data_IF_371647730226
#
_entry.id   IF_371647730226
#
_cell.length_a   1.000
_cell.length_b   1.000
_cell.length_c   1.000
_cell.angle_alpha   90.00
_cell.angle_beta   90.00
_cell.angle_gamma   90.00
#
_symmetry.space_group_name_H-M   'P 1'
#
loop_
_entity.id
_entity.type
_entity.pdbx_description
1 polymer ?
#
# COMPACT_ATOMS: atom_id res chain seq x y z
N UNK A 1 21.71 -7.10 23.33
CA UNK A 1 20.25 -7.97 23.61
C UNK A 1 20.01 -8.52 22.40
N UNK A 2 20.15 -9.93 22.37
CA UNK A 2 19.59 -10.77 21.29
C UNK A 2 18.10 -11.25 21.47
N UNK A 3 17.35 -10.18 20.10
CA UNK A 3 15.71 -10.76 20.12
C UNK A 3 15.68 -11.97 19.85
N UNK A 4 15.50 -13.17 20.57
CA UNK A 4 15.16 -14.08 20.44
C UNK A 4 14.23 -14.05 19.66
N UNK A 5 14.27 -14.63 17.97
CA UNK A 5 13.24 -14.52 17.35
C UNK A 5 11.94 -15.60 17.58
N UNK A 6 10.80 -14.87 18.56
CA UNK A 6 10.17 -16.09 18.75
C UNK A 6 8.97 -16.33 17.87
N UNK A 7 9.41 -17.40 17.32
CA UNK A 7 8.99 -18.22 16.16
C UNK A 7 7.18 -18.44 16.77
N UNK A 8 6.40 -17.35 16.25
CA UNK A 8 4.61 -17.43 16.64
C UNK A 8 4.78 -18.21 15.48
N UNK A 9 3.77 -19.42 15.42
CA UNK A 9 3.46 -20.25 14.89
C UNK A 9 2.20 -19.89 14.41
N UNK A 10 1.48 -19.76 13.45
CA UNK A 10 0.06 -19.21 13.04
C UNK A 10 -0.46 -19.72 13.63
N UNK A 11 -0.68 -19.61 14.48
CA UNK A 11 -2.44 -20.38 15.24
C UNK A 11 -3.23 -19.70 14.37
N UNK A 12 -3.46 -21.36 13.36
CA UNK A 12 -5.15 -21.29 12.73
C UNK A 12 -6.43 -21.72 14.07
N UNK A 13 -7.36 -20.87 13.39
CA UNK A 13 -9.00 -20.94 14.45
C UNK A 13 -8.94 -20.03 15.36
N UNK A 14 -10.10 -19.52 15.90
CA UNK A 14 -10.53 -19.00 17.03
C UNK A 14 -11.11 -19.99 18.42
N UNK A 15 -10.81 -19.08 19.60
CA UNK A 15 -10.38 -18.32 19.77
C UNK A 15 -8.79 -18.35 19.86
N UNK A 16 -8.12 -17.07 19.69
CA UNK A 16 -6.53 -17.05 19.58
C UNK A 16 -5.44 -15.47 20.22
N UNK A 17 -4.72 -15.89 20.74
CA UNK A 17 -3.84 -14.19 21.20
C UNK A 17 -3.38 -13.85 19.72
N UNK A 18 -3.22 -12.40 19.57
CA UNK A 18 -2.31 -11.92 18.51
C UNK A 18 -1.83 -10.37 19.03
N UNK A 19 -1.01 -9.86 18.57
CA UNK A 19 -0.41 -8.81 18.88
C UNK A 19 -1.36 -7.60 18.34
N UNK A 20 -1.25 -6.66 18.52
CA UNK A 20 -1.87 -4.78 18.27
C UNK A 20 -1.33 -3.89 18.52
N UNK A 21 -1.41 -2.38 18.53
CA UNK A 21 -1.22 -1.63 19.30
C UNK A 21 -2.59 -1.10 19.60
N UNK A 22 -2.03 -0.22 20.66
CA UNK A 22 -3.13 0.74 21.27
C UNK A 22 -3.19 2.19 20.38
N UNK A 23 -4.47 2.04 19.99
CA UNK A 23 -5.13 3.56 18.79
C UNK A 23 -4.76 4.78 19.52
N UNK A 24 -4.33 5.05 20.94
CA UNK A 24 -3.64 6.52 21.59
C UNK A 24 -2.50 6.63 21.24
N UNK A 25 -1.73 5.73 21.90
CA UNK A 25 -0.16 6.01 22.27
C UNK A 25 0.96 5.12 21.24
N UNK A 26 0.05 4.21 20.32
CA UNK A 26 0.96 3.57 19.86
C UNK A 26 1.84 1.98 20.53
N UNK A 27 1.40 1.87 21.78
CA UNK A 27 1.90 0.86 22.81
C UNK A 27 1.26 -0.36 21.77
N UNK A 28 2.39 -1.05 21.81
CA UNK A 28 2.23 -2.52 21.13
C UNK A 28 1.50 -3.26 22.61
N UNK A 29 0.35 -4.52 22.28
CA UNK A 29 -0.50 -4.87 23.03
C UNK A 29 -0.87 -6.00 22.91
N UNK A 30 -0.99 -7.12 23.57
CA UNK A 30 -2.01 -8.50 23.69
C UNK A 30 -3.31 -8.35 23.36
N UNK A 31 -3.63 -9.09 22.25
CA UNK A 31 -5.34 -8.69 21.76
C UNK A 31 -5.68 -10.35 21.63
N UNK A 32 -6.73 -10.33 22.22
CA UNK A 32 -7.30 -11.74 21.78
C UNK A 32 -8.38 -11.61 20.55
N UNK A 33 -8.44 -12.63 19.54
CA UNK A 33 -9.48 -12.63 18.52
C UNK A 33 -10.26 -13.84 19.02
N UNK A 34 -11.73 -13.41 18.90
CA UNK A 34 -12.83 -14.53 19.19
C UNK A 34 -14.31 -14.16 18.54
N UNK A 35 -14.76 -15.71 17.94
CA UNK A 35 -15.87 -15.02 17.04
C UNK A 35 -17.25 -14.83 18.30
N UNK A 36 -18.01 -14.17 17.53
CA UNK A 36 -19.46 -13.50 18.25
C UNK A 36 -20.46 -12.79 17.49
N UNK A 37 -21.39 -13.89 16.94
CA UNK A 37 -22.61 -12.98 16.16
C UNK A 37 -22.18 -13.22 15.04
N UNK A 38 -21.86 -14.47 14.39
CA UNK A 38 -20.78 -14.33 12.70
C UNK A 38 -19.60 -13.69 12.50
N UNK A 39 -18.88 -12.66 13.31
CA UNK A 39 -18.26 -12.03 13.07
C UNK A 39 -17.03 -12.23 13.81
N UNK A 40 -15.81 -11.83 13.61
CA UNK A 40 -14.70 -11.98 14.05
C UNK A 40 -14.17 -10.27 14.91
N UNK A 41 -14.06 -10.80 16.66
CA UNK A 41 -14.06 -9.33 17.46
C UNK A 41 -12.25 -9.54 17.71
N UNK A 42 -11.89 -8.11 17.87
CA UNK A 42 -10.60 -8.17 18.70
C UNK A 42 -10.80 -7.43 20.04
N UNK A 43 -10.54 -7.87 20.92
CA UNK A 43 -10.51 -7.32 22.26
C UNK A 43 -8.61 -6.88 22.74
N UNK A 44 -8.62 -6.09 22.91
CA UNK A 44 -7.44 -5.42 23.69
C UNK A 44 -7.78 -4.37 24.70
N UNK A 45 -6.63 -4.34 25.78
CA UNK A 45 -6.23 -3.02 26.99
C UNK A 45 -4.79 -2.68 27.17
N UNK A 46 -4.82 -1.42 27.19
CA UNK A 46 -3.80 -0.90 27.49
C UNK A 46 -3.87 -0.06 28.72
N UNK A 47 -2.99 -0.38 29.61
CA UNK A 47 -2.54 0.02 30.51
C UNK A 47 -3.26 1.57 31.04
N UNK A 48 -2.84 2.35 29.95
CA UNK A 48 -2.92 3.90 30.19
C UNK A 48 -4.67 4.19 29.71
N UNK A 49 -4.81 3.19 28.15
CA UNK A 49 -6.35 4.00 27.71
C UNK A 49 -7.56 3.10 27.77
N UNK A 50 -7.16 2.03 28.55
CA UNK A 50 -8.25 1.23 29.11
C UNK A 50 -8.70 0.16 27.80
N UNK A 51 -9.77 -0.04 27.90
CA UNK A 51 -10.25 -1.74 27.08
C UNK A 51 -10.66 -1.08 25.70
N UNK A 52 -10.03 -1.37 24.51
CA UNK A 52 -10.64 -1.21 23.02
C UNK A 52 -11.31 -3.16 22.77
N UNK A 53 -12.54 -2.49 22.15
CA UNK A 53 -13.07 -4.08 21.28
C UNK A 53 -13.45 -3.28 20.32
N UNK A 54 -13.19 -4.27 19.17
CA UNK A 54 -13.51 -3.88 17.53
C UNK A 54 -13.96 -4.92 16.53
N UNK A 55 -14.93 -4.82 15.91
CA UNK A 55 -14.78 -5.85 14.80
C UNK A 55 -13.81 -5.58 14.19
N UNK A 56 -12.79 -7.05 14.03
CA UNK A 56 -11.59 -7.21 13.34
C UNK A 56 -11.96 -7.56 11.66
N UNK A 57 -12.84 -8.54 11.91
CA UNK A 57 -13.70 -9.06 10.75
C UNK A 57 -14.95 -9.80 10.89
N UNK A 58 -15.95 -9.00 9.55
CA UNK A 58 -17.06 -8.67 9.66
C UNK A 58 -17.72 -10.17 9.49
N UNK A 59 -16.93 -11.61 8.67
CA UNK A 59 -17.46 -12.40 8.20
C UNK A 59 -16.49 -13.41 8.77
N UNK A 60 -17.08 -14.63 10.13
CA UNK A 60 -16.40 -15.51 10.70
C UNK A 60 -15.89 -16.62 9.75
N UNK A 61 -17.14 -17.23 9.06
CA UNK A 61 -16.46 -18.24 8.33
C UNK A 61 -15.50 -18.06 6.69
N UNK A 62 -15.78 -16.74 6.29
CA UNK A 62 -14.93 -16.05 5.41
C UNK A 62 -13.47 -16.16 6.11
N UNK A 63 -13.17 -15.37 7.47
CA UNK A 63 -12.11 -15.50 7.74
C UNK A 63 -11.73 -16.89 8.12
N UNK A 64 -12.10 -18.13 8.98
CA UNK A 64 -11.56 -19.14 8.72
C UNK A 64 -11.44 -19.63 7.49
N UNK A 65 -12.23 -19.41 6.42
CA UNK A 65 -11.43 -20.03 5.13
C UNK A 65 -10.29 -19.52 4.64
N UNK A 66 -10.13 -17.86 4.53
CA UNK A 66 -9.14 -17.30 4.15
C UNK A 66 -7.38 -17.52 4.97
N UNK A 67 -7.99 -17.73 6.69
CA UNK A 67 -7.11 -18.87 7.00
C UNK A 67 -5.84 -20.38 7.16
N UNK A 68 -6.88 -20.97 6.32
CA UNK A 68 -6.60 -22.29 5.65
C UNK A 68 -5.22 -21.73 4.30
N UNK A 69 -5.35 -20.74 4.01
CA UNK A 69 -4.18 -20.24 2.68
C UNK A 69 -3.15 -19.38 3.88
N UNK A 70 -3.25 -18.87 4.96
CA UNK A 70 -1.87 -18.23 5.54
C UNK A 70 -0.72 -19.42 6.02
N UNK A 71 -0.07 -18.86 5.83
CA UNK A 71 1.40 -20.01 6.17
C UNK A 71 2.70 -18.74 6.90
N UNK A 72 3.24 -19.48 7.31
CA UNK A 72 4.38 -18.50 8.23
C UNK A 72 6.14 -18.71 6.72
N UNK A 73 6.58 -17.10 6.21
CA UNK A 73 6.92 -17.46 6.00
C UNK A 73 8.51 -17.24 6.62
N UNK A 74 9.63 -18.05 6.20
CA UNK A 74 10.90 -17.60 7.00
C UNK A 74 11.89 -15.94 7.52
N UNK A 75 10.71 -15.32 6.08
CA UNK A 75 11.33 -14.02 6.30
C UNK A 75 11.93 -13.42 5.03
N UNK A 76 12.48 -12.33 4.93
CA UNK A 76 13.14 -11.92 3.87
C UNK A 76 14.33 -11.63 4.47
N UNK A 77 15.09 -11.88 3.13
CA UNK A 77 16.57 -11.34 3.60
C UNK A 77 16.89 -9.81 3.38
N UNK A 78 17.36 -9.53 4.37
CA UNK A 78 17.79 -8.04 4.74
C UNK A 78 19.45 -7.89 4.18
N UNK A 79 19.88 -7.32 3.12
CA UNK A 79 21.01 -7.19 2.82
C UNK A 79 21.90 -6.28 3.61
N UNK A 80 21.13 -5.77 4.51
CA UNK A 80 22.71 -5.19 5.45
C UNK A 80 22.66 -5.92 6.72
N UNK A 81 22.26 -7.30 6.65
CA UNK A 81 22.35 -7.53 7.54
C UNK A 81 23.52 -8.78 7.33
N UNK A 82 24.81 -8.63 7.83
CA UNK A 82 26.35 -9.44 7.35
C UNK A 82 25.95 -10.71 7.87
N UNK A 83 25.50 -11.23 9.15
CA UNK A 83 25.04 -12.17 10.31
C UNK A 83 24.35 -13.35 8.74
N UNK A 84 24.04 -13.27 7.73
CA UNK A 84 23.63 -14.32 7.10
C UNK A 84 24.58 -14.61 6.17
N UNK A 85 24.61 -16.03 5.92
CA UNK A 85 25.75 -16.63 5.44
C UNK A 85 25.03 -16.61 3.99
N UNK A 86 25.49 -16.35 2.74
CA UNK A 86 24.90 -16.26 1.10
C UNK A 86 26.41 -17.45 0.61
N UNK A 87 25.07 -18.60 -0.07
CA UNK A 87 25.96 -19.71 -0.69
C UNK A 87 26.44 -18.91 -1.88
N UNK A 88 27.62 -19.77 -2.92
CA UNK A 88 28.22 -19.12 -3.85
C UNK A 88 27.52 -19.31 -4.65
N UNK A 89 26.17 -20.02 -4.75
CA UNK A 89 24.81 -19.56 -5.94
C UNK A 89 23.72 -18.62 -5.27
N UNK A 90 24.25 -17.58 -4.53
CA UNK A 90 23.39 -16.22 -4.20
C UNK A 90 22.52 -16.84 -3.00
N UNK A 91 22.02 -18.52 -2.90
CA UNK A 91 21.18 -19.16 -1.75
C UNK A 91 21.39 -18.15 -0.61
N UNK A 92 20.47 -18.07 0.18
CA UNK A 92 20.23 -17.71 1.74
C UNK A 92 19.30 -18.88 2.30
N UNK A 93 20.21 -19.14 3.96
CA UNK A 93 19.53 -20.02 4.75
C UNK A 93 19.96 -19.76 5.97
N UNK A 94 18.59 -20.04 6.89
CA UNK A 94 19.16 -19.70 8.40
C UNK A 94 19.15 -21.00 8.65
N UNK A 95 19.73 -21.30 10.21
CA UNK A 95 19.67 -22.73 10.88
C UNK A 95 18.73 -22.25 11.69
N UNK A 96 17.62 -23.55 12.33
CA UNK A 96 16.67 -23.48 13.11
C UNK A 96 16.27 -25.34 13.59
N UNK A 97 17.04 -25.04 15.30
CA UNK A 97 16.58 -26.24 15.45
C UNK A 97 17.94 -27.41 14.92
N UNK A 98 19.13 -26.18 14.36
CA UNK A 98 20.14 -27.19 13.62
C UNK A 98 19.75 -27.67 12.53
N UNK A 99 18.82 -27.68 11.82
CA UNK A 99 18.43 -27.70 10.22
C UNK A 99 18.81 -26.73 9.54
N UNK A 100 19.49 -26.64 8.21
CA UNK A 100 19.07 -25.57 7.03
C UNK A 100 18.40 -25.83 6.85
N UNK A 101 17.71 -24.09 6.80
CA UNK A 101 16.50 -23.95 5.89
C UNK A 101 16.53 -22.64 5.02
N UNK A 102 16.98 -23.26 3.61
CA UNK A 102 16.76 -22.13 2.68
C UNK A 102 15.27 -21.01 2.51
N UNK A 103 16.00 -19.86 2.13
CA UNK A 103 15.33 -18.78 1.97
C UNK A 103 14.57 -18.82 0.61
N UNK A 104 13.41 -18.57 0.54
CA UNK A 104 12.92 -18.53 -1.02
C UNK A 104 12.23 -17.32 -0.91
N UNK A 105 11.64 -16.32 -0.15
CA UNK A 105 11.04 -15.14 0.02
C UNK A 105 11.83 -14.26 -0.62
N UNK A 106 10.49 -13.31 -1.28
CA UNK A 106 11.36 -11.95 -1.98
C UNK A 106 10.34 -10.83 -1.80
N UNK A 107 10.98 -9.49 -1.98
CA UNK A 107 9.75 -8.35 -2.00
C UNK A 107 9.24 -8.67 -3.04
N UNK A 108 8.17 -9.03 -3.14
CA UNK A 108 7.31 -8.95 -4.12
C UNK A 108 6.84 -7.75 -4.82
N UNK A 109 6.73 -6.61 -4.09
CA UNK A 109 6.79 -5.31 -4.47
C UNK A 109 6.88 -4.34 -3.34
N UNK A 110 8.35 -3.13 -3.45
CA UNK A 110 8.36 -2.29 -2.42
C UNK A 110 7.86 -0.77 -2.49
N UNK A 111 7.50 -0.48 -1.79
CA UNK A 111 6.56 0.58 -1.78
C UNK A 111 8.13 1.74 -0.64
N UNK A 112 8.27 3.03 -1.97
CA UNK A 112 9.45 3.64 -1.15
C UNK A 112 8.45 5.03 -1.78
N UNK A 113 8.97 5.97 -0.35
CA UNK A 113 7.98 7.28 0.10
C UNK A 113 9.53 8.58 -0.46
N UNK A 114 8.73 8.91 -1.65
CA UNK A 114 9.63 10.12 -2.16
C UNK A 114 9.40 11.26 -0.73
N UNK A 115 8.53 11.45 -0.73
CA UNK A 115 8.32 12.95 0.26
C UNK A 115 7.16 12.73 1.12
N UNK A 116 6.96 13.26 2.53
CA UNK A 116 5.96 13.25 3.06
C UNK A 116 4.55 14.67 2.57
N UNK A 117 5.23 15.70 2.09
CA UNK A 117 4.11 16.54 1.27
C UNK A 117 3.26 16.15 0.46
N UNK A 118 2.57 16.55 0.05
CA UNK A 118 1.17 16.44 -0.72
C UNK A 118 0.71 17.69 -0.47
N UNK A 119 -0.07 17.92 -2.03
CA UNK A 119 -0.68 18.58 -2.73
C UNK A 119 -2.14 18.95 -2.33
N UNK A 120 -2.34 18.07 -1.76
CA UNK A 120 -3.74 17.79 -0.76
C UNK A 120 -3.72 17.67 0.28
N UNK A 121 -5.47 17.91 0.77
CA UNK A 121 -5.23 17.84 2.49
C UNK A 121 -6.34 16.84 2.43
N UNK A 122 -6.77 15.24 2.08
CA UNK A 122 -7.73 14.52 2.40
C UNK A 122 -8.25 14.60 4.23
N UNK A 123 -9.21 14.65 4.07
CA UNK A 123 -9.88 13.93 5.25
C UNK A 123 -9.93 13.07 6.25
N UNK A 124 -9.33 11.71 5.18
CA UNK A 124 -9.19 10.31 4.79
C UNK A 124 -7.75 10.17 5.02
N UNK A 125 -6.80 10.60 5.12
CA UNK A 125 -5.17 10.77 4.79
C UNK A 125 -5.15 10.03 5.87
N UNK A 126 -4.55 8.15 5.39
CA UNK A 126 -3.73 7.79 6.87
C UNK A 126 -2.47 7.78 6.96
N UNK A 127 -1.88 8.46 5.71
CA UNK A 127 -0.11 9.01 6.15
C UNK A 127 -0.39 10.29 6.91
N UNK A 128 -1.71 11.08 6.94
CA UNK A 128 -1.92 12.25 7.67
C UNK A 128 -0.55 13.00 7.53
N UNK A 129 -0.45 12.57 5.70
CA UNK A 129 0.28 13.67 5.21
C UNK A 129 0.30 15.66 5.58
N UNK A 130 1.49 16.00 5.04
CA UNK A 130 1.52 17.47 5.60
C UNK A 130 1.30 17.89 6.96
N UNK A 131 1.20 17.02 7.46
CA UNK A 131 0.41 17.12 9.39
C UNK A 131 2.34 16.80 10.72
N UNK A 132 3.04 16.21 9.43
CA UNK A 132 3.90 15.62 10.27
C UNK A 132 4.89 16.78 11.30
N UNK A 133 4.38 18.07 11.10
CA UNK A 133 5.58 19.23 11.29
C UNK A 133 6.80 19.51 11.01
N UNK A 134 7.45 18.30 10.12
CA UNK A 134 8.81 18.26 9.55
C UNK A 134 8.73 18.26 7.82
N UNK A 135 9.45 18.42 7.35
CA UNK A 135 9.65 17.77 5.81
C UNK A 135 10.75 16.22 5.59
N UNK A 136 10.05 15.21 5.66
CA UNK A 136 11.03 14.65 5.08
C UNK A 136 10.80 13.84 3.61
N UNK A 137 12.41 14.30 3.05
CA UNK A 137 12.30 14.38 1.54
C UNK A 137 13.32 13.83 1.38
N UNK A 138 14.08 12.59 1.24
CA UNK A 138 15.55 11.99 0.76
C UNK A 138 16.22 12.51 -0.53
N UNK A 139 17.57 13.11 -0.39
CA UNK A 139 17.81 13.10 -1.52
C UNK A 139 18.26 12.08 -2.72
N UNK A 140 18.20 12.41 -4.37
CA UNK A 140 18.01 11.67 -5.01
C UNK A 140 19.39 10.33 -4.67
N UNK A 141 20.23 10.74 -4.14
CA UNK A 141 21.47 9.79 -3.94
C UNK A 141 21.24 8.91 -2.82
N UNK A 142 20.17 9.31 -1.37
CA UNK A 142 19.61 8.32 -0.53
C UNK A 142 18.94 7.68 -1.41
N UNK A 143 17.66 7.99 -2.32
CA UNK A 143 16.83 6.98 -2.94
C UNK A 143 17.16 6.20 -4.11
N UNK A 144 18.50 6.39 -4.41
CA UNK A 144 19.29 5.57 -5.70
C UNK A 144 19.90 4.25 -4.08
N UNK A 145 20.48 4.87 -3.16
CA UNK A 145 20.80 3.53 -2.60
C UNK A 145 19.74 3.00 -1.47
N UNK A 146 18.54 3.31 -1.57
CA UNK A 146 17.42 2.64 -1.09
C UNK A 146 17.12 1.54 -2.09
N UNK A 147 17.31 1.73 -2.97
CA UNK A 147 16.61 0.95 -4.52
C UNK A 147 17.70 -0.06 -4.91
N UNK A 148 19.17 0.41 -4.52
CA UNK A 148 20.28 -1.02 -4.81
C UNK A 148 19.80 -1.50 -3.77
N UNK A 149 19.63 -1.77 -2.19
CA UNK A 149 19.29 -2.48 -1.29
C UNK A 149 18.46 -3.39 -1.74
N UNK A 150 16.78 -2.76 -2.56
CA UNK A 150 15.94 -3.57 -2.77
C UNK A 150 16.50 -4.63 -3.96
N UNK A 151 17.97 -3.89 -4.79
CA UNK A 151 17.53 -5.01 -5.80
C UNK A 151 18.89 -5.93 -5.51
N UNK A 152 19.43 -5.66 -4.10
CA UNK A 152 20.84 -6.86 -3.59
C UNK A 152 19.86 -7.68 -2.82
N UNK A 153 18.80 -7.95 -2.76
CA UNK A 153 17.92 -8.66 -1.88
C UNK A 153 18.46 -10.41 -2.32
N UNK A 154 18.05 -11.30 -1.82
CA UNK A 154 18.55 -12.52 -1.62
C UNK A 154 17.43 -13.61 -1.51
N UNK A 155 17.57 -14.89 -2.05
CA UNK A 155 17.62 -15.26 -3.45
C UNK A 155 17.53 -14.46 -4.84
N UNK A 156 16.43 -13.61 -4.57
CA UNK A 156 15.59 -13.20 -5.84
C UNK A 156 15.41 -11.76 -5.37
N UNK A 157 16.06 -10.93 -6.34
CA UNK A 157 16.31 -9.68 -6.45
C UNK A 157 14.59 -8.77 -6.28
N UNK A 158 14.71 -8.15 -5.31
CA UNK A 158 13.33 -7.03 -5.57
C UNK A 158 13.06 -6.87 -7.13
N UNK A 159 11.85 -6.82 -7.74
CA UNK A 159 12.05 -6.66 -9.12
C UNK A 159 10.85 -5.79 -9.21
N UNK A 160 10.07 -5.04 -8.71
CA UNK A 160 9.26 -4.36 -8.58
C UNK A 160 9.17 -2.96 -7.33
N UNK A 161 8.71 -1.84 -7.90
CA UNK A 161 8.64 -0.51 -7.19
C UNK A 161 7.82 0.04 -7.36
N UNK A 162 7.17 0.41 -6.06
CA UNK A 162 5.87 1.81 -6.24
C UNK A 162 6.93 2.43 -5.29
N UNK A 163 6.34 3.82 -6.33
CA UNK A 163 6.99 5.87 -5.87
C UNK A 163 5.71 5.98 -4.89
N UNK A 164 5.59 5.83 -3.41
CA UNK A 164 4.91 6.38 -2.55
C UNK A 164 5.16 7.51 -1.66
N UNK A 165 4.12 7.78 -0.73
CA UNK A 165 4.00 8.92 0.35
C UNK A 165 3.18 10.02 0.59
N UNK A 166 3.44 11.30 0.46
CA UNK A 166 2.12 12.05 0.59
C UNK A 166 1.63 12.23 -1.05
N UNK A 167 2.13 13.08 -2.16
CA UNK A 167 2.21 12.98 -3.27
C UNK A 167 3.16 12.92 -4.18
N UNK A 168 3.79 11.88 -4.67
CA UNK A 168 5.44 11.22 -5.17
C UNK A 168 5.28 12.34 -6.32
N UNK A 169 4.77 12.23 -6.57
CA UNK A 169 4.39 13.49 -8.33
C UNK A 169 5.12 15.01 -8.08
N UNK A 170 4.84 15.52 -6.42
CA UNK A 170 5.46 16.61 -6.38
C UNK A 170 7.23 16.45 -5.98
N UNK A 171 8.19 15.69 -5.83
CA UNK A 171 9.61 14.87 -5.77
C UNK A 171 9.92 16.14 -7.35
N UNK A 172 10.84 16.75 -6.35
CA UNK A 172 11.80 17.40 -7.45
C UNK A 172 12.67 16.48 -8.98
N UNK A 173 13.17 15.68 -8.32
CA UNK A 173 13.46 14.50 -9.61
C UNK A 173 12.99 13.59 -9.76
N UNK A 174 11.47 13.45 -10.18
CA UNK A 174 10.65 12.41 -9.76
C UNK A 174 11.06 11.38 -11.20
N UNK A 175 10.98 12.08 -12.15
CA UNK A 175 11.31 11.78 -13.68
C UNK A 175 12.77 10.52 -13.64
N UNK A 176 13.74 11.28 -13.08
CA UNK A 176 14.94 11.00 -12.87
C UNK A 176 14.78 9.51 -12.13
N UNK A 177 14.62 9.64 -10.52
CA UNK A 177 14.31 8.54 -9.99
C UNK A 177 13.60 7.05 -11.07
N UNK A 178 12.20 7.61 -11.97
CA UNK A 178 12.06 6.51 -13.00
C UNK A 178 12.84 6.11 -13.37
N UNK A 179 14.06 6.99 -14.08
CA UNK A 179 14.90 6.51 -15.05
C UNK A 179 15.77 5.96 -14.62
N UNK A 180 16.29 5.85 -13.10
CA UNK A 180 17.29 5.32 -12.57
C UNK A 180 16.57 3.78 -11.79
N UNK A 181 15.68 3.86 -11.32
CA UNK A 181 14.84 2.65 -11.19
C UNK A 181 15.06 1.67 -12.48
N UNK A 182 14.97 2.33 -13.64
CA UNK A 182 14.99 1.16 -14.56
C UNK A 182 15.89 1.04 -14.98
N UNK A 183 17.33 1.74 -14.76
CA UNK A 183 18.31 1.44 -14.85
C UNK A 183 19.26 0.17 -14.00
N UNK A 184 18.76 0.74 -12.44
CA UNK A 184 18.95 -0.49 -11.62
C UNK A 184 18.06 -2.01 -11.97
N UNK A 185 17.18 -2.11 -12.64
CA UNK A 185 16.64 -3.32 -13.64
C UNK A 185 15.71 -3.89 -12.62
N UNK A 186 14.39 -2.44 -12.01
CA UNK A 186 13.37 -2.76 -11.98
C UNK A 186 12.57 -3.15 -12.92
N UNK A 187 11.67 -4.71 -13.20
CA UNK A 187 10.93 -4.80 -14.28
C UNK A 187 9.45 -3.76 -14.32
N UNK A 188 8.97 -3.49 -13.10
CA UNK A 188 8.10 -3.01 -13.16
C UNK A 188 8.20 -1.24 -11.58
N UNK A 189 8.29 -0.70 -12.05
CA UNK A 189 8.06 0.83 -11.76
C UNK A 189 6.74 1.54 -11.93
N UNK A 190 5.74 1.57 -10.51
CA UNK A 190 4.51 2.56 -10.83
C UNK A 190 4.48 3.75 -9.51
N UNK A 191 3.40 4.31 -9.69
CA UNK A 191 3.18 5.60 -8.66
C UNK A 191 2.09 5.29 -8.08
N UNK A 192 1.92 5.93 -6.70
CA UNK A 192 0.57 6.19 -6.52
C UNK A 192 0.06 7.93 -6.13
N UNK A 193 -0.61 7.93 -6.82
CA UNK A 193 -0.72 9.58 -7.10
C UNK A 193 -2.30 9.89 -7.01
N UNK A 194 -2.52 10.57 -6.60
CA UNK A 194 -3.76 11.67 -6.76
C UNK A 194 -4.02 12.09 -8.55
N UNK A 195 -3.51 11.72 -9.04
CA UNK A 195 -3.38 12.21 -10.41
C UNK A 195 -3.29 13.61 -11.14
N UNK A 196 -3.12 14.66 -10.04
CA UNK A 196 -3.18 16.11 -10.60
C UNK A 196 -2.77 16.64 -10.87
N UNK A 197 -0.88 15.90 -11.28
CA UNK A 197 0.28 16.13 -11.85
C UNK A 197 -0.34 15.71 -13.45
N UNK A 198 0.13 14.38 -13.32
CA UNK A 198 -0.27 13.89 -14.73
C UNK A 198 -1.88 14.24 -15.49
N UNK A 199 -3.06 14.68 -14.87
CA UNK A 199 -3.99 15.35 -15.46
C UNK A 199 -3.83 16.91 -16.00
N UNK A 200 -3.22 17.45 -15.49
CA UNK A 200 -3.01 18.91 -16.28
C UNK A 200 -1.37 19.25 -16.61
N UNK A 201 -0.32 18.06 -16.95
CA UNK A 201 1.01 18.80 -17.53
C UNK A 201 1.27 17.38 -18.14
N UNK A 202 0.67 17.63 -19.71
CA UNK A 202 0.83 16.11 -20.01
C UNK A 202 2.43 15.79 -20.79
N UNK A 203 3.18 16.97 -21.12
CA UNK A 203 4.67 16.04 -20.68
C UNK A 203 5.22 15.78 -20.00
N UNK A 204 4.72 16.17 -18.67
CA UNK A 204 5.44 15.74 -17.32
C UNK A 204 5.20 14.10 -17.08
N UNK A 205 3.32 13.38 -17.86
CA UNK A 205 3.43 12.34 -18.10
C UNK A 205 4.00 11.33 -18.93
N UNK A 206 4.16 12.05 -20.21
CA UNK A 206 5.42 11.62 -20.96
C UNK A 206 6.86 11.42 -20.78
N UNK A 207 7.32 12.74 -20.11
CA UNK A 207 8.24 12.48 -19.89
C UNK A 207 8.38 11.24 -18.69
N UNK A 208 7.56 10.84 -17.81
CA UNK A 208 7.75 9.88 -16.76
C UNK A 208 7.34 8.67 -17.89
N UNK A 209 7.00 8.64 -18.67
CA UNK A 209 6.63 7.36 -19.35
C UNK A 209 8.01 6.75 -20.15
N UNK A 210 8.39 7.85 -21.10
CA UNK A 210 9.39 7.40 -21.60
C UNK A 210 10.88 7.00 -20.43
N UNK A 211 10.74 7.74 -19.07
CA UNK A 211 11.97 7.14 -18.02
C UNK A 211 11.30 5.88 -17.77
N UNK A 212 10.29 5.67 -18.03
CA UNK A 212 10.11 4.38 -17.91
C UNK A 212 9.04 3.57 -16.61
N UNK A 213 7.98 4.38 -16.60
CA UNK A 213 6.57 4.54 -15.78
C UNK A 213 6.15 3.14 -16.35
N UNK A 214 5.81 1.91 -15.81
CA UNK A 214 4.40 1.13 -16.16
C UNK A 214 3.09 0.83 -15.51
N UNK A 215 3.18 1.60 -14.62
CA UNK A 215 1.57 2.02 -13.72
C UNK A 215 1.43 2.78 -13.29
N UNK A 216 0.14 3.78 -13.23
CA UNK A 216 -0.18 5.09 -12.69
C UNK A 216 -1.19 3.93 -11.96
N UNK A 217 -0.98 3.54 -10.42
CA UNK A 217 -2.14 3.31 -9.25
C UNK A 217 -2.50 4.55 -8.55
N UNK A 218 -3.75 4.92 -9.26
CA UNK A 218 -4.47 6.04 -9.56
C UNK A 218 -6.01 5.76 -8.19
N UNK A 219 -5.42 7.00 -7.37
CA UNK A 219 -6.65 7.24 -6.48
C UNK A 219 -8.33 7.38 -7.47
N UNK A 220 -9.05 6.95 -7.26
CA UNK A 220 -10.33 6.93 -7.14
C UNK A 220 -11.11 5.82 -6.64
N UNK A 221 -11.98 7.15 -6.37
CA UNK A 221 -12.86 6.78 -5.24
C UNK A 221 -14.35 6.43 -5.55
N UNK A 222 -14.64 7.34 -6.52
CA UNK A 222 -16.22 7.51 -7.30
C UNK A 222 -15.97 7.86 -8.81
N UNK A 223 -17.26 8.10 -8.83
CA UNK A 223 -17.73 8.64 -10.50
C UNK A 223 -18.53 10.27 -10.10
N UNK A 224 -18.46 10.40 -9.25
CA UNK A 224 -19.06 11.83 -8.90
C UNK A 224 -18.25 12.71 -8.07
N UNK A 225 -18.39 13.69 -8.22
CA UNK A 225 -17.70 14.79 -7.28
C UNK A 225 -17.95 15.24 -5.97
N UNK A 226 -19.25 14.55 -5.47
CA UNK A 226 -19.53 14.63 -4.37
C UNK A 226 -18.97 13.64 -3.26
N UNK A 227 -18.59 12.57 -3.90
CA UNK A 227 -18.02 11.11 -3.06
C UNK A 227 -16.41 11.69 -2.94
N UNK A 228 -15.89 12.83 -3.95
CA UNK A 228 -14.50 13.36 -3.83
C UNK A 228 -14.30 14.64 -2.82
N UNK A 229 -15.79 14.96 -2.91
CA UNK A 229 -16.04 16.11 -1.65
C UNK A 229 -15.85 15.68 -0.58
N UNK A 230 -16.70 14.37 0.22
CA UNK A 230 -16.12 14.29 1.44
C UNK A 230 -15.09 13.47 1.78
N UNK A 231 -14.72 12.58 0.94
CA UNK A 231 -13.14 11.61 1.17
C UNK A 231 -12.06 12.20 0.78
N UNK A 232 -12.04 13.34 -0.19
CA UNK A 232 -11.00 14.21 -0.48
C UNK A 232 -10.63 15.88 -0.53
N UNK A 233 -11.58 16.49 0.28
CA UNK A 233 -12.35 17.69 0.53
C UNK A 233 -11.88 18.41 -0.76
N UNK A 234 -12.12 17.41 -1.73
CA UNK A 234 -12.35 18.93 -3.03
C UNK A 234 -13.04 18.08 -4.32
N UNK A 235 -13.19 18.68 -5.43
CA UNK A 235 -13.94 18.13 -6.54
C UNK A 235 -12.61 17.60 -7.63
N UNK A 236 -13.14 16.25 -7.94
CA UNK A 236 -11.22 15.47 -8.17
C UNK A 236 -11.87 14.79 -9.59
N UNK A 237 -13.38 14.59 -9.66
CA UNK A 237 -13.68 13.66 -11.29
C UNK A 237 -13.03 14.41 -12.45
N UNK A 238 -12.79 15.26 -12.58
CA UNK A 238 -12.27 15.70 -13.94
C UNK A 238 -10.92 15.58 -13.60
N UNK A 239 -9.84 15.63 -12.64
CA UNK A 239 -8.76 14.87 -12.91
C UNK A 239 -8.56 13.45 -13.16
N UNK A 240 -9.38 12.78 -13.08
CA UNK A 240 -9.10 11.32 -13.00
C UNK A 240 -9.58 10.78 -14.41
N UNK A 241 -10.57 11.91 -14.93
CA UNK A 241 -10.66 11.74 -16.80
C UNK A 241 -9.46 12.32 -17.34
N UNK A 242 -8.68 13.30 -16.84
CA UNK A 242 -7.29 14.19 -17.23
C UNK A 242 -6.67 13.21 -17.74
N UNK A 243 -6.57 12.16 -16.48
CA UNK A 243 -5.17 11.01 -16.63
C UNK A 243 -5.46 10.24 -17.61
N UNK A 244 -6.80 9.49 -17.62
CA UNK A 244 -7.28 8.73 -18.48
C UNK A 244 -7.06 9.37 -19.64
N UNK A 245 -7.32 10.76 -20.37
CA UNK A 245 -7.58 11.31 -21.39
C UNK A 245 -5.89 11.24 -21.65
N UNK A 246 -4.97 11.97 -20.93
CA UNK A 246 -3.92 11.94 -21.06
C UNK A 246 -2.98 10.70 -21.70
N UNK A 247 -2.95 9.67 -20.81
CA UNK A 247 -2.93 8.15 -21.21
C UNK A 247 -3.45 7.99 -22.55
N UNK A 248 -4.73 8.26 -23.14
CA UNK A 248 -5.24 7.89 -24.77
C UNK A 248 -4.31 8.16 -25.53
N UNK A 249 -4.03 9.82 -25.10
CA UNK A 249 -3.49 10.82 -26.03
C UNK A 249 -1.37 10.48 -26.12
N UNK A 250 -1.22 9.95 -25.34
CA UNK A 250 0.46 9.17 -25.33
C UNK A 250 0.14 7.83 -26.45
N UNK A 251 -1.00 7.13 -26.35
CA UNK A 251 -1.37 5.81 -27.71
C UNK A 251 -1.62 6.08 -28.71
N UNK A 252 -2.36 7.47 -28.72
CA UNK A 252 -2.27 7.97 -30.11
C UNK A 252 -1.17 8.88 -30.96
N UNK A 253 0.12 9.01 -29.95
CA UNK A 253 1.18 9.65 -30.32
C UNK A 253 1.80 8.03 -30.78
N UNK A 254 1.14 6.79 -30.72
CA UNK A 254 2.68 6.07 -31.28
C UNK A 254 3.09 5.13 -29.61
N UNK A 255 2.76 5.65 -28.98
CA UNK A 255 3.63 5.57 -27.80
C UNK A 255 2.71 4.57 -26.69
N UNK A 256 3.23 2.99 -25.88
CA UNK A 256 2.63 2.46 -25.16
C UNK A 256 2.15 3.74 -23.81
N UNK A 257 0.78 3.59 -23.56
CA UNK A 257 0.43 4.20 -21.96
C UNK A 257 1.04 3.72 -20.79
N UNK A 258 1.29 4.30 -19.95
CA UNK A 258 1.34 3.31 -18.50
C UNK A 258 0.14 2.72 -18.45
N UNK A 259 -0.03 1.58 -17.78
CA UNK A 259 -0.85 0.95 -17.49
C UNK A 259 -1.83 1.66 -16.22
N UNK A 260 -3.30 1.77 -16.35
CA UNK A 260 -3.75 2.86 -14.75
C UNK A 260 -4.52 1.51 -14.04
N UNK A 261 -4.45 1.40 -12.46
CA UNK A 261 -4.88 1.08 -11.81
C UNK A 261 -5.92 1.91 -11.02
N UNK A 262 -7.26 1.63 -11.00
CA UNK A 262 -8.17 2.18 -10.43
C UNK A 262 -7.64 1.93 -8.88
N UNK A 263 -7.45 3.10 -7.61
CA UNK A 263 -7.57 2.90 -6.16
C UNK A 263 -8.62 3.14 -5.75
N UNK A 264 -9.82 2.55 -5.66
CA UNK A 264 -10.73 3.58 -4.64
C UNK A 264 -10.83 2.70 -3.08
N UNK A 265 -10.59 4.15 -2.14
CA UNK A 265 -10.64 3.54 -0.70
C UNK A 265 -12.25 3.75 -0.71
N UNK A 266 -12.90 2.20 0.13
CA UNK A 266 -14.27 2.16 0.27
C UNK A 266 -14.61 2.42 1.92
N UNK A 267 -15.70 2.99 2.00
CA UNK A 267 -16.36 3.38 3.67
C UNK A 267 -17.37 3.05 3.33
N UNK A 268 -18.30 2.35 4.81
CA UNK A 268 -19.13 2.60 4.61
C UNK A 268 -20.14 3.71 4.81
N UNK A 269 -21.18 3.80 3.77
CA UNK A 269 -22.33 5.06 3.47
C UNK A 269 -21.24 6.12 2.66
N UNK A 270 -20.11 6.00 2.60
CA UNK A 270 -19.36 6.82 1.60
C UNK A 270 -19.63 6.54 -0.05
N UNK A 271 -19.15 5.84 -0.42
CA UNK A 271 -19.64 5.40 -1.90
C UNK A 271 -19.10 3.09 -1.98
N UNK A 272 -19.64 2.54 -0.90
CA UNK A 272 -19.80 1.10 -1.11
C UNK A 272 -20.86 0.70 -2.20
N UNK A 273 -21.99 1.23 -2.06
CA UNK A 273 -23.10 1.28 -3.04
C UNK A 273 -22.52 1.25 -4.43
N UNK A 274 -21.38 2.17 -4.71
CA UNK A 274 -21.26 2.10 -6.01
C UNK A 274 -20.00 1.46 -6.43
N UNK A 275 -19.69 0.03 -5.99
CA UNK A 275 -18.18 -0.53 -6.56
C UNK A 275 -18.81 -1.16 -7.71
N UNK A 276 -20.25 -1.71 -8.07
CA UNK A 276 -20.48 -2.29 -9.38
C UNK A 276 -20.40 -1.49 -10.60
N UNK A 277 -20.49 0.15 -10.41
CA UNK A 277 -20.76 1.00 -10.92
C UNK A 277 -19.20 1.43 -11.55
N UNK A 278 -17.99 1.54 -10.20
CA UNK A 278 -16.35 1.98 -10.97
C UNK A 278 -15.80 0.53 -11.54
N UNK A 279 -16.27 -0.55 -10.98
CA UNK A 279 -16.33 -1.77 -12.46
C UNK A 279 -16.40 -1.70 -13.49
N UNK A 280 -17.80 -1.30 -13.72
CA UNK A 280 -18.17 -1.06 -15.23
C UNK A 280 -17.62 0.03 -16.03
N UNK A 281 -17.30 0.66 -15.30
CA UNK A 281 -16.22 2.36 -15.58
C UNK A 281 -15.24 1.69 -15.90
N UNK A 282 -14.22 0.88 -15.55
CA UNK A 282 -13.20 0.22 -15.49
C UNK A 282 -13.09 -0.36 -16.82
N UNK A 283 -14.38 -1.59 -17.37
CA UNK A 283 -14.35 -2.45 -18.67
C UNK A 283 -14.68 -1.12 -19.68
N UNK A 284 -15.54 0.05 -19.40
CA UNK A 284 -15.58 0.59 -20.43
C UNK A 284 -14.00 1.73 -20.73
N UNK A 285 -13.20 1.65 -19.79
CA UNK A 285 -11.95 2.40 -20.28
C UNK A 285 -10.69 1.43 -20.25
N UNK A 286 -11.42 0.29 -20.75
CA UNK A 286 -9.51 -1.04 -20.50
C UNK A 286 -8.87 -0.99 -21.58
N UNK A 287 -9.31 0.14 -22.49
CA UNK A 287 -8.38 0.39 -23.53
C UNK A 287 -6.69 1.19 -22.78
N UNK A 288 -6.94 1.94 -21.36
CA UNK A 288 -5.76 2.31 -20.91
C UNK A 288 -5.99 1.92 -19.13
N UNK A 289 -7.04 1.13 -18.52
CA UNK A 289 -7.21 0.85 -17.37
C UNK A 289 -7.27 -0.60 -17.51
N UNK A 290 -6.33 -1.10 -16.50
CA UNK A 290 -6.19 -2.68 -16.42
C UNK A 290 -6.73 -3.41 -15.20
N UNK A 291 -6.93 -2.69 -14.17
CA UNK A 291 -7.26 -2.90 -12.77
C UNK A 291 -8.54 -2.05 -11.80
N UNK A 292 -8.88 -2.99 -10.61
CA UNK A 292 -9.19 -1.78 -10.22
C UNK A 292 -8.85 -2.95 -8.61
N UNK A 293 -8.39 -2.47 -7.47
CA UNK A 293 -8.07 -2.47 -5.86
C UNK A 293 -8.89 -1.31 -5.38
N UNK A 294 -9.58 -2.07 -4.85
CA UNK A 294 -10.36 -1.51 -3.84
C UNK A 294 -10.00 -1.90 -2.42
N UNK A 295 -9.43 -1.10 -1.80
CA UNK A 295 -8.83 -0.77 -0.21
C UNK A 295 -10.10 -0.45 0.59
N UNK A 296 -10.48 -1.43 2.33
CA UNK A 296 -10.95 -0.66 2.87
C UNK A 296 -10.51 0.31 3.56
N UNK A 297 -11.27 1.42 4.17
CA UNK A 297 -11.16 3.09 4.56
C UNK A 297 -10.29 2.44 5.96
N UNK A 298 -9.01 2.95 5.89
CA UNK A 298 -7.94 2.85 7.12
C UNK A 298 -8.34 3.18 8.11
N UNK A 299 -8.40 3.41 9.24
CA UNK A 299 -8.83 4.14 10.53
C UNK A 299 -7.29 4.54 11.52
N UNK A 300 -6.51 5.22 10.60
CA UNK A 300 -5.55 5.61 10.98
C UNK A 300 -5.17 7.02 10.37
N UNK A 301 -4.35 7.75 10.89
CA UNK A 301 -4.12 9.51 10.32
C UNK A 301 -5.31 10.10 10.80
N UNK A 302 -5.90 10.92 10.01
CA UNK A 302 -7.07 11.98 10.43
C UNK A 302 -8.02 11.44 10.65
N UNK A 303 -8.12 10.16 10.64
CA UNK A 303 -10.08 9.67 10.54
C UNK A 303 -10.06 9.87 12.22
N UNK A 304 -11.25 10.22 12.51
CA UNK A 304 -11.93 10.34 14.11
C UNK A 304 -12.18 9.25 14.78
N UNK A 305 -11.89 9.16 16.04
CA UNK A 305 -12.51 8.08 16.61
C UNK A 305 -14.56 7.61 16.56
N UNK A 306 -14.99 8.61 16.49
CA UNK A 306 -16.48 8.61 15.75
C UNK A 306 -16.49 8.25 14.40
N UNK A 307 -16.01 8.64 13.36
CA UNK A 307 -15.93 8.12 11.94
C UNK A 307 -15.60 6.72 12.09
N UNK A 308 -14.48 6.42 12.94
CA UNK A 308 -14.45 4.78 13.17
C UNK A 308 -15.45 3.93 13.50
N UNK A 309 -15.99 4.55 14.40
CA UNK A 309 -17.41 3.60 15.22
C UNK A 309 -18.36 3.53 14.32
N UNK A 310 -19.36 4.73 13.14
CA UNK A 310 -19.75 4.91 12.27
C UNK A 310 -19.42 3.93 11.20
N UNK A 311 -18.16 4.40 10.75
CA UNK A 311 -17.58 4.16 9.09
C UNK A 311 -16.97 2.84 9.17
N UNK A 312 -16.63 1.96 10.16
CA UNK A 312 -15.94 0.30 9.98
C UNK A 312 -16.33 -0.76 8.76
N UNK A 313 -15.52 -0.52 7.92
CA UNK A 313 -15.70 -1.62 6.49
C UNK A 313 -14.66 -2.08 6.75
N UNK A 314 -15.22 -3.55 6.54
CA UNK A 314 -14.03 -4.73 6.54
C UNK A 314 -14.16 -5.24 5.14
N UNK A 315 -12.93 -6.55 4.69
CA UNK A 315 -12.80 -6.88 3.46
C UNK A 315 -13.97 -8.25 3.02
N UNK A 316 -14.46 -8.59 4.49
CA UNK A 316 -16.12 -9.69 3.78
C UNK A 316 -17.38 -8.32 3.83
N UNK A 317 -17.42 -6.92 3.94
CA UNK A 317 -18.57 -5.97 4.15
C UNK A 317 -18.62 -5.91 2.26
#
# INVERSE_FOLDING_TARGET
MTATATNYALKKGLPKKTRSICPECGKILEADLYAKDGKVWMDKTCPEHGKFSDVYWADEELYLKAEKFAYDGIGLHNPMDQTLKTGEDDSVHIMIDGEKIDMLSCSGLANLDLTNRCNMKCPICFANANDAGYVYEPTFDEVHEMMVTLRSEKPIKCTAIQFAGGEPTVYPQFVEVIADAKKLGFAQVQVATNGIKFAKDYEFLKASKIAGLNTIYLQFDGLTDDIYLRSRGRKMMAVKLGVIENCRKLVAEGLKSPSIVLVPVVGKGMNDDIIGDIIRFAFENADVIRGVNFQPIAFTGRVTHEEVASGRFTLPD
#
